data_IF_607789809114
#
_entry.id   IF_607789809114
#
_cell.length_a   1.000
_cell.length_b   1.000
_cell.length_c   1.000
_cell.angle_alpha   90.00
_cell.angle_beta   90.00
_cell.angle_gamma   90.00
#
_symmetry.space_group_name_H-M   'P 1'
#
loop_
_entity.id
_entity.type
_entity.pdbx_description
1 polymer ?
#
# COMPACT_ATOMS: atom_id res chain seq x y z
N UNK A 1 7.02 9.85 7.54
CA UNK A 1 7.17 9.39 6.24
C UNK A 1 6.88 10.75 5.18
N UNK A 2 5.76 11.79 5.74
CA UNK A 2 5.47 13.38 5.61
C UNK A 2 7.09 13.92 6.13
N UNK A 3 7.35 13.90 7.34
CA UNK A 3 8.65 14.36 8.04
C UNK A 3 9.56 13.27 8.28
N UNK A 4 10.48 14.00 7.93
CA UNK A 4 11.71 12.81 7.96
C UNK A 4 12.34 12.94 9.37
N UNK A 5 13.39 11.97 10.07
CA UNK A 5 14.04 12.58 11.13
C UNK A 5 15.31 13.68 11.15
N UNK A 6 15.82 14.37 11.82
CA UNK A 6 16.98 15.28 12.21
C UNK A 6 17.89 14.90 10.97
N UNK A 7 18.02 13.48 10.57
CA UNK A 7 19.28 12.31 9.52
C UNK A 7 18.35 12.24 8.73
N UNK A 8 17.15 11.75 8.02
CA UNK A 8 16.76 11.17 6.89
C UNK A 8 15.82 12.13 6.85
N UNK A 9 15.92 12.62 5.50
CA UNK A 9 14.40 13.37 4.67
C UNK A 9 13.20 12.02 4.68
N UNK A 10 11.87 12.75 4.70
CA UNK A 10 10.67 11.93 4.16
C UNK A 10 10.59 11.41 3.20
N UNK A 11 10.07 10.83 2.53
CA UNK A 11 10.40 10.12 1.05
C UNK A 11 8.82 10.93 0.67
N UNK A 12 7.93 11.43 1.21
CA UNK A 12 6.14 11.58 0.96
C UNK A 12 6.53 13.17 -0.28
N UNK A 13 7.30 13.85 -0.03
CA UNK A 13 7.25 14.65 -1.07
C UNK A 13 7.98 13.95 -2.62
N UNK A 14 8.89 13.46 -2.66
CA UNK A 14 9.73 13.11 -3.94
C UNK A 14 8.08 11.79 -4.31
N UNK A 15 7.53 11.20 -3.52
CA UNK A 15 6.64 10.37 -4.00
C UNK A 15 5.65 10.97 -4.88
N UNK A 16 5.26 11.81 -4.05
CA UNK A 16 4.23 13.23 -4.41
C UNK A 16 4.68 13.68 -5.61
N UNK A 17 5.93 14.27 -6.19
CA UNK A 17 6.13 14.91 -7.20
C UNK A 17 6.94 14.47 -8.54
N UNK A 18 7.10 13.20 -7.96
CA UNK A 18 6.87 12.16 -9.46
C UNK A 18 5.86 11.34 -9.33
N UNK A 19 4.42 11.14 -9.15
CA UNK A 19 3.37 10.33 -9.14
C UNK A 19 3.83 8.86 -9.19
N UNK A 20 4.21 8.34 -7.93
CA UNK A 20 4.41 7.09 -7.75
C UNK A 20 2.93 6.57 -6.95
N UNK A 21 2.80 5.49 -7.52
CA UNK A 21 1.19 4.39 -7.51
C UNK A 21 0.80 3.58 -6.39
N UNK A 22 2.32 3.07 -6.03
CA UNK A 22 2.92 2.22 -4.84
C UNK A 22 4.03 2.75 -4.36
N UNK A 23 3.71 1.95 -2.83
CA UNK A 23 4.93 2.15 -2.21
C UNK A 23 4.98 0.71 -1.64
N UNK A 24 5.91 -0.07 -1.57
CA UNK A 24 5.99 -1.45 -0.83
C UNK A 24 6.91 -0.89 0.19
N UNK A 25 6.71 -1.43 1.77
CA UNK A 25 7.55 -2.25 3.04
C UNK A 25 7.73 -3.01 3.55
N UNK A 26 8.65 -3.65 4.28
CA UNK A 26 8.91 -4.84 5.47
C UNK A 26 9.13 -4.06 6.52
N UNK A 27 9.39 -4.88 7.17
CA UNK A 27 10.47 -4.76 8.49
C UNK A 27 9.13 -4.98 9.74
N UNK A 28 8.03 -4.27 9.87
CA UNK A 28 6.46 -4.97 10.45
C UNK A 28 6.49 -5.97 9.86
N UNK A 29 6.20 -7.29 10.77
CA UNK A 29 6.00 -8.50 10.53
C UNK A 29 4.28 -8.76 10.14
N UNK A 30 3.90 -8.17 9.40
CA UNK A 30 2.35 -8.32 9.20
C UNK A 30 2.20 -7.77 7.72
N UNK A 31 0.76 -7.68 7.09
CA UNK A 31 0.33 -7.10 5.82
C UNK A 31 -0.54 -6.17 6.03
N UNK A 32 -0.57 -4.72 5.28
CA UNK A 32 -1.24 -3.78 5.63
C UNK A 32 -1.42 -2.98 4.39
N UNK A 33 -2.83 -2.55 3.93
CA UNK A 33 -2.60 -2.07 2.85
C UNK A 33 -3.19 -0.80 2.87
N UNK A 34 -3.26 0.41 2.80
CA UNK A 34 -4.02 1.85 3.50
C UNK A 34 -4.83 2.11 1.95
N UNK A 35 -5.55 2.87 2.25
CA UNK A 35 -6.11 3.97 1.05
C UNK A 35 -5.00 4.63 0.49
N UNK A 36 -5.37 5.37 -0.69
CA UNK A 36 -4.24 6.68 -0.98
C UNK A 36 -4.31 7.67 -0.04
N UNK A 37 -3.05 7.96 0.48
CA UNK A 37 -2.84 8.66 1.82
C UNK A 37 -1.82 9.53 1.09
N UNK A 38 -1.86 10.76 2.02
CA UNK A 38 -0.86 11.77 1.58
C UNK A 38 -1.25 13.13 3.04
N UNK A 39 0.43 13.38 3.45
CA UNK A 39 -0.26 14.44 4.49
C UNK A 39 -1.22 13.82 5.59
N UNK A 40 -0.89 12.65 6.00
CA UNK A 40 -1.74 12.03 7.06
C UNK A 40 -3.40 11.99 6.69
N UNK A 41 -3.58 12.85 5.41
CA UNK A 41 -5.07 12.58 4.97
C UNK A 41 -5.48 10.95 3.79
N UNK A 42 -6.30 10.29 4.58
CA UNK A 42 -7.25 9.46 3.26
C UNK A 42 -7.73 9.69 2.83
N UNK A 43 -7.41 9.50 1.02
CA UNK A 43 -8.42 10.05 0.15
C UNK A 43 -9.46 8.62 -0.23
N UNK A 44 -10.57 8.48 0.59
CA UNK A 44 -11.77 7.54 0.22
C UNK A 44 -12.81 7.61 -0.26
N UNK A 45 -13.15 8.91 -1.05
CA UNK A 45 -14.42 9.06 -1.64
C UNK A 45 -14.52 8.10 -3.10
N UNK A 46 -15.40 7.55 -3.34
CA UNK A 46 -15.77 7.16 -4.60
C UNK A 46 -14.82 5.27 -4.97
N UNK A 47 -14.29 5.34 -5.98
CA UNK A 47 -13.24 4.21 -6.15
C UNK A 47 -11.70 5.10 -5.90
N UNK A 48 -11.39 5.10 -4.60
CA UNK A 48 -9.57 5.71 -4.29
C UNK A 48 -9.16 4.88 -4.90
N UNK A 49 -8.79 3.81 -5.41
CA UNK A 49 -8.06 2.62 -6.47
C UNK A 49 -8.05 3.29 -8.15
N UNK A 50 -9.04 3.77 -8.21
CA UNK A 50 -8.99 4.56 -9.84
C UNK A 50 -8.72 6.10 -9.85
N UNK A 51 -7.48 6.56 -10.49
CA UNK A 51 -6.86 8.00 -10.61
C UNK A 51 -6.44 8.27 -8.87
N UNK A 52 -5.98 7.42 -8.31
CA UNK A 52 -5.69 7.29 -7.28
C UNK A 52 -4.78 9.16 -6.75
N UNK A 53 -5.35 9.80 -5.53
CA UNK A 53 -5.19 11.15 -5.20
C UNK A 53 -3.37 11.43 -4.77
N UNK A 54 -3.35 10.11 -4.47
CA UNK A 54 -1.86 9.92 -3.61
C UNK A 54 -1.27 8.63 -3.68
N UNK A 55 0.00 8.06 -3.47
CA UNK A 55 0.40 6.79 -3.08
C UNK A 55 -0.40 5.64 -2.43
N UNK A 56 -0.53 4.73 -3.08
CA UNK A 56 -0.89 3.58 -2.05
C UNK A 56 -0.07 2.52 -1.16
N UNK A 57 0.18 2.17 -0.30
CA UNK A 57 1.19 2.35 0.68
C UNK A 57 0.90 0.44 0.91
N UNK A 58 1.49 -0.06 0.65
CA UNK A 58 1.58 -1.60 1.26
C UNK A 58 2.38 -2.07 1.90
N UNK A 59 2.41 -2.47 3.21
CA UNK A 59 3.01 -3.73 4.26
C UNK A 59 2.90 -4.59 3.66
N UNK A 60 4.32 -5.88 3.04
CA UNK A 60 4.38 -7.16 3.04
C UNK A 60 5.34 -7.54 3.57
N UNK A 61 5.38 -7.46 5.06
CA UNK A 61 6.80 -7.58 5.88
C UNK A 61 6.24 -9.46 6.74
N UNK A 62 5.38 -9.45 6.16
CA UNK A 62 5.10 -11.11 7.06
C UNK A 62 4.94 -12.10 6.09
N UNK A 63 6.43 -12.53 5.81
CA UNK A 63 6.83 -13.32 5.04
C UNK A 63 6.84 -14.67 5.38
N UNK A 64 7.30 -14.90 6.65
CA UNK A 64 7.37 -15.91 7.12
C UNK A 64 8.94 -15.77 8.43
N UNK A 65 8.67 -14.72 9.30
CA UNK A 65 9.90 -14.49 10.11
C UNK A 65 9.93 -15.22 11.12
N UNK A 66 10.77 -15.58 11.99
CA UNK A 66 11.05 -16.40 13.46
C UNK A 66 10.35 -15.74 14.37
N UNK A 67 10.06 -14.48 14.67
CA UNK A 67 9.68 -13.55 15.82
C UNK A 67 7.85 -13.98 15.63
N UNK A 68 6.88 -14.52 14.74
CA UNK A 68 5.95 -14.36 14.34
C UNK A 68 5.34 -13.29 14.00
N UNK A 69 4.05 -12.69 14.20
CA UNK A 69 3.99 -11.08 13.74
C UNK A 69 3.54 -10.35 14.41
N UNK A 70 3.73 -9.09 14.39
CA UNK A 70 3.61 -8.19 15.33
C UNK A 70 2.69 -7.38 15.53
N UNK A 71 1.44 -7.99 15.09
CA UNK A 71 0.21 -7.84 15.76
C UNK A 71 -0.08 -5.98 14.88
N UNK A 72 -1.27 -5.70 15.78
CA UNK A 72 -1.67 -4.21 15.44
C UNK A 72 -2.22 -3.11 15.85
N UNK A 73 -2.40 -2.31 16.28
CA UNK A 73 -2.22 -1.10 16.86
C UNK A 73 -4.03 -0.80 16.77
N UNK A 74 -5.33 -0.86 18.04
CA UNK A 74 -6.04 -0.55 18.18
C UNK A 74 -7.20 0.83 18.29
N UNK A 75 -7.83 1.45 18.32
CA UNK A 75 -8.40 1.44 16.85
C UNK A 75 -7.32 1.50 15.11
N UNK A 76 -7.66 0.88 14.34
CA UNK A 76 -7.26 1.02 13.05
C UNK A 76 -7.28 2.33 12.48
N UNK A 77 -5.91 2.96 12.58
CA UNK A 77 -5.62 4.27 11.38
C UNK A 77 -6.80 4.97 10.50
N UNK A 78 -7.07 5.91 10.62
CA UNK A 78 -8.09 6.31 9.35
C UNK A 78 -7.83 5.99 8.01
N UNK A 79 -6.13 5.80 7.71
CA UNK A 79 -5.93 4.93 6.08
C UNK A 79 -5.96 3.64 6.00
N UNK A 80 -5.74 2.86 7.21
CA UNK A 80 -5.69 1.41 7.11
C UNK A 80 -7.15 1.00 6.28
N UNK A 81 -7.14 0.55 5.16
CA UNK A 81 -7.80 -0.09 4.41
C UNK A 81 -8.01 -1.68 4.54
N UNK A 82 -6.73 -2.61 4.31
CA UNK A 82 -6.68 -4.36 4.64
C UNK A 82 -5.85 -4.30 5.37
N UNK A 83 -6.22 -5.00 6.99
CA UNK A 83 -4.99 -5.54 7.45
C UNK A 83 -5.15 -7.67 7.91
N UNK A 84 -4.31 -7.67 7.64
CA UNK A 84 -4.28 -9.12 7.54
C UNK A 84 -2.67 -9.96 8.83
N UNK A 85 -3.05 -10.58 9.43
CA UNK A 85 -2.65 -11.44 10.23
C UNK A 85 -1.66 -13.16 9.85
N UNK A 86 -1.65 -13.43 8.76
CA UNK A 86 -1.54 -14.39 8.51
C UNK A 86 -0.04 -14.14 7.32
N UNK A 87 0.86 -15.07 7.38
CA UNK A 87 1.79 -15.14 6.60
C UNK A 87 1.66 -15.04 4.96
N UNK A 88 2.49 -14.32 3.99
CA UNK A 88 2.01 -14.30 2.74
C UNK A 88 3.25 -13.82 2.18
N UNK A 89 3.19 -13.46 1.10
CA UNK A 89 3.44 -12.84 -0.09
C UNK A 89 2.91 -12.14 -0.75
N UNK A 90 3.22 -10.74 -1.62
CA UNK A 90 2.52 -9.74 -2.83
C UNK A 90 3.39 -9.97 -3.88
N UNK A 91 1.70 -10.43 -4.94
CA UNK A 91 2.47 -10.56 -6.38
C UNK A 91 1.71 -9.75 -6.89
N UNK A 92 2.71 -8.36 -7.75
CA UNK A 92 2.06 -7.54 -8.39
C UNK A 92 2.05 -7.75 -9.91
N UNK A 93 0.83 -7.85 -10.30
CA UNK A 93 1.11 -7.86 -11.52
C UNK A 93 0.65 -6.70 -12.72
N UNK A 94 1.41 -5.97 -13.52
CA UNK A 94 1.39 -4.94 -14.46
C UNK A 94 0.88 -5.42 -16.01
N UNK A 95 -0.31 -5.18 -16.12
CA UNK A 95 -1.21 -5.63 -16.90
C UNK A 95 -0.97 -4.68 -18.58
N UNK A 96 -1.22 -3.44 -18.14
CA UNK A 96 -0.45 -2.20 -19.01
C UNK A 96 0.20 -0.90 -18.71
N UNK A 97 -0.31 -0.24 -19.37
CA UNK A 97 0.23 1.12 -18.96
C UNK A 97 -0.59 2.44 -18.10
N UNK A 98 -2.06 1.30 -17.64
CA UNK A 98 -3.22 2.13 -16.98
C UNK A 98 -3.41 0.90 -15.43
N UNK A 99 -2.96 0.22 -15.49
CA UNK A 99 -3.97 -1.09 -14.94
C UNK A 99 -2.47 -1.72 -14.31
N UNK A 100 -2.68 -1.84 -12.77
CA UNK A 100 -2.09 -2.71 -11.97
C UNK A 100 -3.24 -3.20 -11.05
N UNK A 101 -2.55 -4.75 -10.84
CA UNK A 101 -3.14 -5.56 -9.97
C UNK A 101 -2.45 -6.39 -8.80
N UNK A 102 -2.69 -6.07 -7.54
CA UNK A 102 -2.08 -6.62 -6.77
C UNK A 102 -2.67 -7.98 -5.87
N UNK A 103 -2.34 -8.84 -5.09
CA UNK A 103 -2.70 -10.08 -4.51
C UNK A 103 -1.86 -10.65 -3.37
N UNK A 104 -2.85 -10.17 -2.09
CA UNK A 104 -2.06 -11.34 -0.84
C UNK A 104 -2.32 -12.52 -0.82
N UNK A 105 -1.19 -13.58 -1.05
CA UNK A 105 -1.46 -15.21 -1.27
C UNK A 105 -1.06 -15.50 0.29
N UNK A 106 -2.20 -16.52 0.64
CA UNK A 106 -1.91 -17.03 2.01
C UNK A 106 -0.87 -18.39 1.60
N UNK A 107 0.55 -18.68 2.29
CA UNK A 107 1.21 -19.70 2.13
C UNK A 107 0.79 -20.91 3.16
N UNK A 108 -0.18 -20.73 4.07
CA UNK A 108 -0.80 -21.74 4.75
C UNK A 108 -2.67 -22.43 4.20
N UNK A 109 -2.74 -21.62 3.09
CA UNK A 109 -4.06 -22.03 2.70
C UNK A 109 -4.08 -22.33 1.52
N UNK A 110 -3.05 -23.25 0.80
CA UNK A 110 -2.90 -23.39 -0.89
C UNK A 110 -3.03 -22.38 -1.78
N UNK A 111 -2.52 -21.35 -1.37
CA UNK A 111 -1.99 -20.18 -2.07
C UNK A 111 -3.48 -19.04 -2.09
N UNK A 112 -4.36 -19.01 -1.34
CA UNK A 112 -5.15 -18.53 -1.58
C UNK A 112 -5.32 -17.24 -2.11
N UNK A 113 -5.88 -16.21 -2.00
CA UNK A 113 -5.51 -14.87 -1.84
C UNK A 113 -6.67 -14.28 -1.10
N UNK A 114 -5.72 -13.70 -0.36
CA UNK A 114 -6.16 -12.55 1.07
C UNK A 114 -7.06 -11.43 1.02
N UNK A 115 -6.24 -10.74 -0.25
CA UNK A 115 -6.86 -9.37 -0.44
C UNK A 115 -6.27 -9.37 -2.07
N UNK A 116 -7.18 -8.37 -2.12
CA UNK A 116 -6.44 -8.04 -3.76
C UNK A 116 -7.19 -6.53 -4.10
N UNK A 117 -6.57 -5.55 -5.37
CA UNK A 117 -6.72 -4.41 -5.71
C UNK A 117 -6.41 -4.05 -7.40
N UNK A 118 -7.09 -3.45 -7.60
CA UNK A 118 -6.71 -3.10 -8.49
C UNK A 118 -6.28 -1.60 -8.92
N UNK A 119 -5.46 -0.89 -9.00
CA UNK A 119 -5.17 0.34 -9.15
C UNK A 119 -4.91 0.72 -10.45
N UNK A 120 -6.12 1.75 -11.32
CA UNK A 120 -6.36 2.08 -12.52
C UNK A 120 -5.97 3.35 -12.56
N UNK A 121 -5.81 3.57 -13.77
CA UNK A 121 -5.44 5.31 -13.87
C UNK A 121 -6.43 5.39 -15.89
N UNK A 122 -7.13 6.89 -16.24
CA UNK A 122 -7.24 7.04 -17.30
C UNK A 122 -6.50 7.10 -18.13
N UNK A 123 -6.42 6.75 -19.16
CA UNK A 123 -5.09 6.98 -19.80
C UNK A 123 -5.24 8.42 -20.32
N UNK A 124 -2.89 8.75 -20.26
CA UNK A 124 -2.71 9.91 -20.46
C UNK A 124 -3.24 10.79 -19.09
N UNK A 125 -3.79 10.32 -17.54
CA UNK A 125 -3.62 10.70 -16.66
C UNK A 125 -2.39 11.13 -16.13
N UNK A 126 -2.65 12.28 -15.76
CA UNK A 126 -1.14 13.25 -14.68
C UNK A 126 -1.70 13.35 -13.34
N UNK A 127 -1.04 12.95 -12.07
CA UNK A 127 -1.44 13.30 -11.11
C UNK A 127 -0.79 14.49 -11.04
N UNK A 128 -1.87 15.88 -10.77
CA UNK A 128 -1.14 17.05 -10.78
C UNK A 128 -0.93 17.62 -9.38
N UNK A 129 -0.14 17.80 -8.65
CA UNK A 129 -0.11 18.23 -7.02
C UNK A 129 0.03 19.33 -7.44
N UNK A 130 -0.65 19.92 -6.06
CA UNK A 130 -0.92 21.34 -5.70
C UNK A 130 0.83 22.62 -5.88
#
# INVERSE_FOLDING_TARGET
MKDGDSTVPGLEKPYLDNAVDMVFWGHVHSYERTYPVANMTAYKDGNPYHNPKAPVYICTGGAGNQEGHTGYTHPPSPWSAQRIDRFGYTLLHVYNSTHLYMEQIDVNNNGTVMDSVWITKNQGFQRNFW
#
